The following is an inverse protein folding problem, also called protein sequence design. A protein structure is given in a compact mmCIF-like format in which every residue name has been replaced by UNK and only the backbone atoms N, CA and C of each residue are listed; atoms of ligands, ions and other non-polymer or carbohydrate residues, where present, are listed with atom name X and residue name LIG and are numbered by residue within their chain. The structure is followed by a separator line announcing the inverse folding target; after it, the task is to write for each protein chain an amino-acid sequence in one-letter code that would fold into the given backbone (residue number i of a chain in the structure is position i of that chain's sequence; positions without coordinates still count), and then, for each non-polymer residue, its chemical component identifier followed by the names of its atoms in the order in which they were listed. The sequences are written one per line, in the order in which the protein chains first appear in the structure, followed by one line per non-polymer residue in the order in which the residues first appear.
data_IF_884285080491
#
_entry.id   IF_884285080491
#
_cell.length_a   1.000
_cell.length_b   1.000
_cell.length_c   1.000
_cell.angle_alpha   90.00
_cell.angle_beta   90.00
_cell.angle_gamma   90.00
#
_symmetry.space_group_name_H-M   'P 1'
#
loop_
_entity.id
_entity.type
_entity.pdbx_description
1 polymer ?
#
# COMPACT_ATOMS: atom_id res chain seq x y z
N UNK A 1 13.37 -10.76 -24.98
CA UNK A 1 14.24 -9.26 -24.26
C UNK A 1 13.59 -8.63 -23.94
N UNK A 2 12.73 -7.81 -24.94
CA UNK A 2 11.85 -6.30 -24.38
C UNK A 2 11.14 -6.91 -23.80
N UNK A 3 10.44 -7.64 -23.77
CA UNK A 3 9.39 -7.82 -23.21
C UNK A 3 9.23 -8.19 -21.49
N UNK A 4 10.13 -8.41 -20.95
CA UNK A 4 10.74 -8.97 -20.05
C UNK A 4 11.05 -7.49 -19.29
N UNK A 5 11.73 -6.25 -20.18
CA UNK A 5 11.28 -4.90 -19.76
C UNK A 5 10.44 -4.42 -19.23
N UNK A 6 9.60 -4.13 -20.20
CA UNK A 6 8.37 -4.27 -20.24
C UNK A 6 7.52 -4.45 -19.27
N UNK A 7 7.79 -6.00 -18.53
CA UNK A 7 6.57 -6.30 -17.38
C UNK A 7 7.44 -5.63 -16.54
N UNK A 8 8.22 -5.32 -16.20
CA UNK A 8 9.41 -4.97 -14.92
C UNK A 8 8.82 -3.53 -14.59
N UNK A 9 9.24 -2.79 -15.54
CA UNK A 9 8.84 -1.62 -15.34
C UNK A 9 7.04 -1.50 -15.21
N UNK A 10 6.18 -2.13 -15.28
CA UNK A 10 4.46 -2.03 -14.90
C UNK A 10 4.40 -2.45 -13.81
N UNK A 11 5.62 -3.77 -12.66
CA UNK A 11 6.01 -3.61 -11.72
C UNK A 11 6.50 -2.43 -10.70
N UNK A 12 7.07 -1.89 -11.73
CA UNK A 12 8.12 -1.25 -10.61
C UNK A 12 7.06 0.47 -10.85
N UNK A 13 6.06 0.77 -11.42
CA UNK A 13 5.21 1.74 -11.43
C UNK A 13 4.55 1.43 -10.56
N UNK A 14 3.33 0.61 -10.29
CA UNK A 14 2.06 0.04 -9.48
C UNK A 14 2.99 -0.29 -7.75
N UNK A 15 4.67 -0.26 -7.87
CA UNK A 15 4.96 -0.35 -6.37
C UNK A 15 5.25 0.80 -5.65
N UNK A 16 5.16 1.79 -6.00
CA UNK A 16 5.42 3.26 -5.49
C UNK A 16 4.45 3.28 -4.77
N UNK A 17 3.09 3.08 -4.56
CA UNK A 17 2.30 3.58 -3.86
C UNK A 17 1.98 2.46 -2.68
N UNK A 18 2.46 1.45 -3.05
CA UNK A 18 2.28 0.23 -2.10
C UNK A 18 3.37 0.33 -0.49
N UNK A 19 4.56 0.72 -1.59
CA UNK A 19 5.43 1.22 -0.44
C UNK A 19 5.64 2.44 0.53
N UNK A 20 4.74 3.27 0.01
CA UNK A 20 4.24 4.09 1.11
C UNK A 20 3.62 3.67 2.53
N UNK A 21 2.51 3.06 1.78
CA UNK A 21 1.43 2.54 2.52
C UNK A 21 1.87 1.43 3.22
N UNK A 22 2.73 0.31 2.92
CA UNK A 22 3.04 -0.35 3.64
C UNK A 22 4.13 -0.05 5.10
N UNK A 23 5.12 1.36 4.64
CA UNK A 23 6.20 1.71 5.01
C UNK A 23 4.98 2.46 6.72
N UNK A 24 4.20 3.35 6.44
CA UNK A 24 2.78 3.89 7.35
C UNK A 24 2.78 2.90 8.23
N UNK A 25 2.32 1.44 7.89
CA UNK A 25 1.36 0.67 8.71
C UNK A 25 2.99 -0.40 9.26
N UNK A 26 3.84 -0.90 8.86
CA UNK A 26 4.95 -1.03 9.51
C UNK A 26 5.56 -0.18 10.90
N UNK A 27 5.80 1.42 10.35
CA UNK A 27 5.94 2.30 11.20
C UNK A 27 5.01 2.42 12.49
N UNK A 28 3.41 2.47 12.08
CA UNK A 28 2.40 2.90 13.38
C UNK A 28 2.33 1.30 14.18
N UNK A 29 2.79 0.37 13.56
CA UNK A 29 2.99 -1.16 14.20
C UNK A 29 3.94 -0.73 15.27
N UNK A 30 5.19 -0.87 14.65
CA UNK A 30 6.59 -0.76 15.76
C UNK A 30 6.44 0.84 16.83
N UNK A 31 5.19 1.55 16.70
CA UNK A 31 5.39 2.63 17.48
C UNK A 31 4.08 2.14 18.50
N UNK A 32 3.13 1.74 18.28
CA UNK A 32 2.31 0.66 19.17
C UNK A 32 3.21 -0.47 20.11
N UNK A 33 3.96 -0.85 19.63
CA UNK A 33 4.89 -1.78 20.01
C UNK A 33 5.90 -1.46 21.31
N UNK A 34 6.33 -0.63 20.56
CA UNK A 34 7.50 0.60 21.39
C UNK A 34 6.66 0.89 22.56
N UNK A 35 5.15 1.92 22.08
CA UNK A 35 4.50 2.19 23.34
C UNK A 35 4.23 1.43 24.53
N UNK A 36 3.45 0.07 24.05
CA UNK A 36 3.12 -0.79 24.80
C UNK A 36 4.02 -1.30 25.85
N UNK A 37 5.68 -1.49 25.05
CA UNK A 37 6.67 -2.37 25.54
C UNK A 37 7.25 -1.03 27.05
N UNK A 38 6.63 0.24 26.81
CA UNK A 38 7.33 1.72 27.28
C UNK A 38 6.29 1.51 28.64
N UNK A 39 5.26 0.67 28.57
CA UNK A 39 4.05 0.40 29.51
C UNK A 39 2.97 1.95 28.89
N UNK A 40 2.98 2.52 28.06
CA UNK A 40 2.02 3.20 27.46
C UNK A 40 0.94 2.76 26.84
N UNK A 41 -0.24 3.37 26.18
CA UNK A 41 -1.70 3.15 25.71
C UNK A 41 -1.03 3.09 24.04
N UNK A 42 -0.98 1.70 23.36
CA UNK A 42 -0.69 2.08 22.26
C UNK A 42 -1.64 1.88 20.93
N UNK A 43 -3.02 1.95 21.70
CA UNK A 43 -4.24 1.44 20.90
C UNK A 43 -4.39 2.17 20.12
N UNK A 44 -3.84 4.18 19.99
CA UNK A 44 -4.19 4.65 19.19
C UNK A 44 -3.10 4.92 17.68
N UNK A 45 -1.82 4.03 17.98
CA UNK A 45 -1.09 4.10 17.22
C UNK A 45 -1.30 2.79 16.22
N UNK A 46 -2.22 1.68 16.94
CA UNK A 46 -2.71 0.68 16.11
C UNK A 46 -4.41 1.04 15.53
N UNK A 47 -4.48 1.79 16.02
CA UNK A 47 -5.62 2.60 14.81
C UNK A 47 -5.21 3.07 13.81
N UNK A 48 -4.54 3.84 13.50
CA UNK A 48 -4.02 4.18 12.98
C UNK A 48 -3.39 3.56 11.44
N UNK A 49 -2.89 2.12 12.01
CA UNK A 49 -1.87 1.27 11.35
C UNK A 49 -3.19 0.58 10.79
N UNK A 50 -4.43 0.52 11.34
CA UNK A 50 -5.38 -0.38 10.93
C UNK A 50 -5.96 0.01 9.61
N UNK A 51 -6.25 1.47 9.94
CA UNK A 51 -6.65 2.93 8.62
C UNK A 51 -5.41 3.05 7.87
N UNK A 52 -4.72 3.15 7.95
CA UNK A 52 -3.36 2.77 6.87
C UNK A 52 -3.60 1.51 6.17
N UNK A 53 -3.72 0.19 6.82
CA UNK A 53 -3.95 -1.32 5.77
C UNK A 53 -5.12 -1.14 5.67
N UNK A 54 -6.48 -0.47 5.75
CA UNK A 54 -7.40 -0.54 4.61
C UNK A 54 -7.61 0.61 3.99
N UNK A 55 -6.99 1.77 3.76
CA UNK A 55 -6.76 2.87 3.15
C UNK A 55 -5.83 1.63 1.57
N UNK A 56 -4.86 0.90 2.55
CA UNK A 56 -4.04 0.19 1.42
C UNK A 56 -4.94 -1.14 0.84
N UNK A 57 -5.31 -1.40 1.42
CA UNK A 57 -6.55 -2.21 0.64
C UNK A 57 -7.68 -1.72 -0.22
N UNK A 58 -8.13 -0.64 -0.18
CA UNK A 58 -8.86 0.15 -0.91
C UNK A 58 -7.99 0.52 -2.55
N UNK A 59 -6.93 1.27 -1.97
CA UNK A 59 -5.61 1.83 -3.05
C UNK A 59 -5.80 0.16 -4.00
N UNK A 60 -5.37 -1.09 -3.52
CA UNK A 60 -5.49 -2.28 -4.14
C UNK A 60 -6.64 -2.40 -5.07
N UNK A 61 -7.52 -2.00 -4.77
CA UNK A 61 -9.05 -1.95 -5.32
C UNK A 61 -8.99 -1.28 -6.41
N UNK A 62 -8.59 -0.38 -6.52
CA UNK A 62 -9.14 0.97 -7.36
C UNK A 62 -7.78 0.87 -8.47
N UNK A 63 -6.78 0.03 -8.23
CA UNK A 63 -5.36 -0.17 -9.02
C UNK A 63 -5.46 -1.50 -9.93
N UNK A 64 -5.90 -2.08 -9.33
CA UNK A 64 -5.54 -3.50 -10.04
C UNK A 64 -5.12 -3.22 -11.57
N UNK A 65 -4.47 -4.23 -12.49
CA UNK A 65 -4.22 -4.17 -13.99
C UNK A 65 -5.17 -3.68 -14.73
N UNK A 66 -6.16 -4.98 -14.30
CA UNK A 66 -8.04 -4.72 -14.81
C UNK A 66 -8.63 -3.51 -14.89
N UNK A 67 -8.25 -2.19 -14.38
CA UNK A 67 -8.56 -1.02 -14.03
C UNK A 67 -7.57 -0.01 -14.72
N UNK A 68 -6.13 -0.11 -15.09
CA UNK A 68 -5.28 -0.15 -16.34
C UNK A 68 -6.44 -0.40 -17.44
N UNK A 69 -6.32 -1.51 -17.83
CA UNK A 69 -6.70 -2.23 -19.14
C UNK A 69 -8.34 -1.55 -19.10
N UNK A 70 -9.20 -1.60 -18.79
CA UNK A 70 -10.57 -0.83 -18.58
C UNK A 70 -10.40 0.56 -18.88
N UNK A 71 -9.59 1.39 -18.31
CA UNK A 71 -9.43 3.07 -18.75
C UNK A 71 -8.64 3.01 -20.29
N UNK A 72 -8.11 1.87 -20.58
CA UNK A 72 -7.60 2.14 -22.03
C UNK A 72 -8.89 1.47 -23.22
N UNK A 73 -9.84 0.97 -22.80
CA UNK A 73 -10.79 0.52 -23.40
C UNK A 73 -12.13 2.01 -23.35
N UNK A 74 -12.19 2.80 -22.48
CA UNK A 74 -12.74 3.68 -22.60
C UNK A 74 -12.52 5.04 -22.86
N UNK A 75 -11.19 5.00 -24.01
CA UNK A 75 -10.56 6.24 -24.40
C UNK A 75 -11.10 5.98 -26.29
N UNK A 76 -12.40 5.56 -26.74
CA UNK A 76 -12.90 5.48 -28.00
C UNK A 76 -14.04 6.44 -27.97
#
# INVERSE_FOLDING_TARGET
MVEYIIVVALVAVAAIGVYQLFGQVVRSQTAAMAKELAGEDGSAESQNAQTAAENASAQTAAKSLKSFTGNASAGN
#
